data_IF_341907127375
#
_entry.id   IF_341907127375
#
_cell.length_a   1.000
_cell.length_b   1.000
_cell.length_c   1.000
_cell.angle_alpha   90.00
_cell.angle_beta   90.00
_cell.angle_gamma   90.00
#
_symmetry.space_group_name_H-M   'P 1'
#
loop_
_entity.id
_entity.type
_entity.pdbx_description
1 polymer ?
#
# COMPACT_ATOMS: atom_id res chain seq x y z
N UNK A 1 8.80 17.93 -66.81
CA UNK A 1 9.34 16.49 -66.65
C UNK A 1 10.02 15.98 -65.52
N UNK A 2 9.22 14.87 -64.60
CA UNK A 2 9.68 14.70 -63.19
C UNK A 2 10.77 13.95 -63.38
N UNK A 3 11.89 14.13 -62.14
CA UNK A 3 12.78 13.04 -62.24
C UNK A 3 12.47 12.44 -60.46
N UNK A 4 12.00 11.54 -60.67
CA UNK A 4 11.78 10.16 -59.54
C UNK A 4 13.30 9.68 -59.62
N UNK A 5 13.44 9.84 -57.92
CA UNK A 5 14.64 9.24 -57.34
C UNK A 5 14.04 7.72 -56.72
N UNK A 6 14.24 6.86 -57.54
CA UNK A 6 13.95 5.17 -57.23
C UNK A 6 14.57 4.73 -56.34
N UNK A 7 15.32 5.46 -55.09
CA UNK A 7 16.79 4.88 -54.18
C UNK A 7 15.51 4.71 -52.61
N UNK A 8 15.06 5.50 -52.51
CA UNK A 8 14.21 5.50 -51.39
C UNK A 8 13.69 4.64 -50.37
N UNK A 9 13.40 2.82 -50.77
CA UNK A 9 13.50 1.65 -50.06
C UNK A 9 14.52 1.23 -49.50
N UNK A 10 15.36 1.64 -49.30
CA UNK A 10 15.98 0.44 -47.87
C UNK A 10 15.29 0.83 -46.78
N UNK A 11 14.36 -0.12 -46.15
CA UNK A 11 14.17 -0.33 -45.55
C UNK A 11 15.21 -0.81 -44.15
N UNK A 12 15.97 0.44 -43.42
CA UNK A 12 16.12 -0.64 -42.11
C UNK A 12 15.45 -1.42 -41.36
N UNK A 13 15.82 -2.56 -41.59
CA UNK A 13 15.09 -3.27 -40.71
C UNK A 13 15.06 -3.01 -39.63
N UNK A 14 14.51 -2.11 -38.62
CA UNK A 14 14.76 -1.88 -37.44
C UNK A 14 15.07 -3.63 -36.51
N UNK A 15 16.30 -4.00 -36.15
CA UNK A 15 16.69 -5.31 -35.66
C UNK A 15 16.30 -5.01 -33.88
N UNK A 16 15.07 -5.08 -33.82
CA UNK A 16 14.41 -4.94 -32.37
C UNK A 16 15.66 -5.52 -31.26
N UNK A 17 16.50 -4.33 -30.44
CA UNK A 17 17.48 -5.43 -29.85
C UNK A 17 16.90 -6.68 -28.96
N UNK A 18 17.13 -7.69 -28.70
CA UNK A 18 17.01 -8.40 -27.80
C UNK A 18 16.94 -8.07 -26.39
N UNK A 19 17.83 -7.56 -26.34
CA UNK A 19 18.31 -6.83 -24.29
C UNK A 19 17.52 -5.82 -23.74
N UNK A 20 16.72 -5.34 -25.02
CA UNK A 20 15.69 -4.03 -24.18
C UNK A 20 14.75 -4.79 -24.06
N UNK A 21 13.84 -6.14 -24.43
CA UNK A 21 12.94 -6.95 -23.53
C UNK A 21 13.01 -7.44 -22.14
N UNK A 22 14.53 -7.59 -21.92
CA UNK A 22 14.71 -8.52 -20.41
C UNK A 22 14.87 -7.28 -19.56
N UNK A 23 14.86 -5.87 -19.47
CA UNK A 23 15.23 -4.51 -18.85
C UNK A 23 13.84 -4.47 -17.99
N UNK A 24 12.99 -4.90 -18.57
CA UNK A 24 11.59 -4.28 -18.50
C UNK A 24 10.97 -5.14 -17.39
N UNK A 25 10.60 -6.37 -17.39
CA UNK A 25 10.27 -7.49 -16.17
C UNK A 25 11.06 -7.35 -15.28
N UNK A 26 12.57 -7.14 -15.02
CA UNK A 26 13.38 -7.05 -13.85
C UNK A 26 12.92 -6.05 -12.95
N UNK A 27 12.86 -4.70 -13.85
CA UNK A 27 12.20 -3.16 -13.45
C UNK A 27 11.39 -3.60 -12.80
N UNK A 28 10.07 -3.86 -13.12
CA UNK A 28 8.96 -4.34 -12.61
C UNK A 28 8.59 -5.37 -12.11
N UNK A 29 9.17 -6.08 -11.38
CA UNK A 29 9.34 -6.83 -10.18
C UNK A 29 10.09 -6.19 -9.19
N UNK A 30 11.37 -5.40 -9.16
CA UNK A 30 11.74 -4.63 -8.20
C UNK A 30 11.22 -4.00 -7.69
N UNK A 31 9.94 -3.06 -8.04
CA UNK A 31 8.66 -2.09 -7.22
C UNK A 31 7.80 -2.85 -6.99
N UNK A 32 7.29 -3.88 -7.90
CA UNK A 32 6.19 -5.04 -6.86
C UNK A 32 6.70 -5.59 -5.91
N UNK A 33 7.32 -6.32 -5.39
CA UNK A 33 7.93 -7.30 -4.32
C UNK A 33 7.82 -6.32 -3.21
N UNK A 34 8.68 -5.42 -2.97
CA UNK A 34 8.72 -4.40 -1.57
C UNK A 34 7.93 -3.57 -1.57
N UNK A 35 6.63 -3.51 -2.20
CA UNK A 35 5.40 -2.98 -1.90
C UNK A 35 4.36 -4.20 -1.39
N UNK A 36 4.65 -4.99 -2.00
CA UNK A 36 3.36 -6.06 -1.93
C UNK A 36 3.61 -6.86 -0.57
N UNK A 37 4.61 -7.02 -0.16
CA UNK A 37 4.78 -7.34 1.14
C UNK A 37 4.57 -6.92 2.36
N UNK A 38 3.99 -5.26 2.05
CA UNK A 38 2.97 -4.83 2.82
C UNK A 38 1.43 -5.26 2.42
N UNK A 39 1.20 -5.40 2.05
CA UNK A 39 -0.20 -6.25 2.14
C UNK A 39 -0.19 -7.28 2.63
N UNK A 40 0.69 -8.64 3.16
CA UNK A 40 0.32 -9.56 4.12
C UNK A 40 -0.11 -9.60 4.93
N UNK A 41 -0.47 -8.46 5.70
CA UNK A 41 -1.40 -8.85 6.79
C UNK A 41 -2.84 -8.91 6.15
N UNK A 42 -3.15 -7.94 4.77
CA UNK A 42 -4.46 -8.20 4.49
C UNK A 42 -4.82 -9.43 4.01
N UNK A 43 -3.72 -10.21 3.46
CA UNK A 43 -3.58 -11.55 2.77
C UNK A 43 -3.99 -12.35 3.75
N UNK A 44 -3.28 -12.07 5.27
CA UNK A 44 -3.45 -12.98 5.76
C UNK A 44 -5.04 -13.37 6.45
N UNK A 45 -5.63 -12.20 6.33
CA UNK A 45 -6.98 -12.17 6.63
C UNK A 45 -7.49 -12.73 5.57
N UNK A 46 -7.58 -12.78 4.42
CA UNK A 46 -8.10 -13.08 3.07
C UNK A 46 -8.61 -14.85 3.84
N UNK A 47 -6.84 -15.13 3.53
CA UNK A 47 -6.71 -16.70 3.93
C UNK A 47 -7.41 -17.32 5.04
N UNK A 48 -7.27 -16.59 6.04
CA UNK A 48 -7.85 -17.03 7.32
C UNK A 48 -9.58 -16.85 7.01
N UNK A 49 -10.52 -15.72 6.56
CA UNK A 49 -11.52 -16.07 6.22
C UNK A 49 -11.56 -16.80 5.30
N UNK A 50 -11.26 -17.13 4.30
CA UNK A 50 -11.33 -18.06 3.03
C UNK A 50 -11.35 -19.76 3.45
N UNK A 51 -10.10 -20.30 4.09
CA UNK A 51 -9.72 -21.30 4.70
C UNK A 51 -10.13 -21.54 6.34
N UNK A 52 -10.28 -20.75 7.31
CA UNK A 52 -10.11 -20.92 8.51
C UNK A 52 -8.87 -21.50 9.36
N UNK A 53 -7.56 -20.73 7.88
CA UNK A 53 -6.04 -21.90 8.97
C UNK A 53 -5.58 -20.56 9.86
N UNK A 54 -5.51 -20.41 10.83
CA UNK A 54 -5.31 -19.83 11.85
C UNK A 54 -4.05 -18.49 11.57
N UNK A 55 -5.02 -16.99 11.59
CA UNK A 55 -4.31 -16.22 10.94
C UNK A 55 -3.10 -15.85 11.33
N UNK A 56 -2.46 -16.23 12.44
CA UNK A 56 -1.24 -15.65 13.14
C UNK A 56 0.23 -16.63 12.45
N UNK A 57 -0.38 -17.89 12.51
CA UNK A 57 0.54 -18.93 11.42
C UNK A 57 0.84 -18.20 9.91
N UNK A 58 -0.62 -18.02 9.62
CA UNK A 58 -0.62 -17.33 8.31
C UNK A 58 0.30 -16.31 7.90
N UNK A 59 0.01 -15.37 8.39
CA UNK A 59 0.91 -14.05 8.57
C UNK A 59 2.31 -14.10 9.31
N UNK A 60 2.44 -14.72 9.98
CA UNK A 60 4.15 -15.04 10.07
C UNK A 60 4.66 -16.05 9.36
N UNK A 61 4.39 -16.60 8.66
CA UNK A 61 4.90 -17.49 7.38
C UNK A 61 4.92 -16.40 6.32
N UNK A 62 3.86 -15.67 5.77
CA UNK A 62 3.99 -14.63 5.01
C UNK A 62 4.98 -13.60 5.25
N UNK A 63 5.15 -13.18 6.43
CA UNK A 63 5.84 -12.10 6.97
C UNK A 63 7.56 -12.78 6.46
N UNK A 64 7.70 -13.83 6.51
CA UNK A 64 9.51 -14.66 6.46
C UNK A 64 9.06 -14.43 5.15
N UNK A 65 8.87 -15.49 4.37
CA UNK A 65 8.71 -15.21 3.20
C UNK A 65 8.93 -13.95 2.06
N UNK A 66 8.41 -12.64 2.57
CA UNK A 66 8.35 -11.76 2.73
C UNK A 66 9.84 -10.82 2.78
N UNK A 67 10.17 -11.15 3.68
CA UNK A 67 11.38 -10.55 4.11
C UNK A 67 12.89 -10.95 2.88
N UNK A 68 12.46 -12.12 2.96
CA UNK A 68 13.36 -12.73 2.20
C UNK A 68 13.11 -12.20 0.71
N UNK A 69 12.11 -12.25 -0.06
CA UNK A 69 11.82 -11.67 -0.86
C UNK A 69 12.21 -10.09 -1.18
N UNK A 70 12.44 -9.45 -0.27
CA UNK A 70 12.78 -7.51 -0.23
C UNK A 70 14.20 -7.92 0.32
N UNK A 71 14.57 -8.77 0.64
CA UNK A 71 16.43 -8.97 0.85
C UNK A 71 17.10 -9.51 -0.14
N UNK A 72 16.67 -10.40 -1.00
CA UNK A 72 16.81 -10.82 -2.38
C UNK A 72 16.97 -9.75 -3.48
N UNK A 73 15.59 -9.39 -3.11
CA UNK A 73 15.36 -7.95 -4.49
C UNK A 73 16.09 -6.73 -4.39
N UNK A 74 16.62 -6.72 -3.04
CA UNK A 74 17.29 -5.14 -2.58
C UNK A 74 19.09 -5.64 -2.34
N UNK A 75 19.32 -7.25 -2.66
CA UNK A 75 20.60 -7.55 -2.64
C UNK A 75 21.39 -6.09 -3.90
N UNK A 76 22.76 -5.99 -3.02
CA UNK A 76 23.72 -5.62 -4.11
C UNK A 76 23.73 -4.00 -4.81
N UNK A 77 22.29 -3.22 -4.54
CA UNK A 77 22.20 -2.09 -5.09
C UNK A 77 22.19 -0.99 -3.77
N UNK A 78 22.95 -0.58 -3.21
CA UNK A 78 22.71 0.65 -2.30
C UNK A 78 21.77 1.50 -2.52
N UNK A 79 22.00 2.40 -3.72
CA UNK A 79 20.72 3.67 -3.83
C UNK A 79 19.63 2.83 -3.64
N UNK A 80 18.84 1.38 -4.43
CA UNK A 80 17.65 0.98 -4.43
C UNK A 80 16.96 0.80 -2.61
N UNK A 81 18.34 0.31 -1.70
CA UNK A 81 17.93 0.47 -0.38
C UNK A 81 17.69 1.19 0.12
N UNK A 82 18.63 2.33 -0.24
CA UNK A 82 18.15 3.83 0.03
C UNK A 82 16.96 4.50 -0.32
N UNK A 83 16.65 4.14 -1.32
CA UNK A 83 15.24 4.84 -2.44
C UNK A 83 13.95 4.19 -1.66
N UNK A 84 14.11 2.55 -1.68
CA UNK A 84 13.13 1.98 -0.53
C UNK A 84 12.98 2.36 1.41
N UNK A 85 14.13 2.52 1.25
CA UNK A 85 13.93 2.92 3.07
C UNK A 85 13.26 4.23 3.31
N UNK A 86 13.30 5.33 2.38
CA UNK A 86 13.14 6.57 2.37
C UNK A 86 11.61 6.83 2.34
N UNK A 87 10.84 5.45 1.16
CA UNK A 87 9.53 5.51 0.70
C UNK A 87 8.77 4.71 2.06
N UNK A 88 9.60 3.89 2.78
CA UNK A 88 8.92 2.91 4.13
C UNK A 88 8.81 3.98 5.27
N UNK A 89 10.22 4.66 5.25
CA UNK A 89 10.21 6.28 6.77
C UNK A 89 9.07 6.77 6.23
N UNK A 90 8.25 7.03 5.04
CA UNK A 90 7.81 8.15 4.49
C UNK A 90 6.17 7.82 4.79
N UNK A 91 5.99 6.34 4.46
CA UNK A 91 4.91 5.67 4.57
C UNK A 91 4.36 4.94 5.54
N UNK A 92 5.15 4.97 7.02
CA UNK A 92 4.70 4.61 8.45
C UNK A 92 4.10 5.74 8.76
N UNK A 93 4.27 7.29 9.20
CA UNK A 93 3.44 8.21 9.81
C UNK A 93 2.52 8.50 8.45
N UNK A 94 2.32 8.35 7.26
CA UNK A 94 1.17 8.73 6.28
C UNK A 94 0.33 7.77 6.90
N UNK A 95 0.54 6.27 6.45
CA UNK A 95 -0.39 5.32 6.68
C UNK A 95 -0.97 5.38 8.10
N UNK A 96 0.00 5.80 9.23
CA UNK A 96 -0.34 5.94 10.45
C UNK A 96 -1.94 7.41 10.71
N UNK A 97 -1.34 8.39 9.98
CA UNK A 97 -2.42 9.97 9.69
C UNK A 97 -3.57 9.23 9.21
N UNK A 98 -3.52 8.83 8.03
CA UNK A 98 -4.63 8.06 7.45
C UNK A 98 -5.28 7.52 7.74
N UNK A 99 -4.77 6.78 8.58
CA UNK A 99 -5.59 4.99 9.70
C UNK A 99 -6.35 6.02 10.33
N UNK A 100 -5.84 7.16 11.30
CA UNK A 100 -6.69 7.95 12.01
C UNK A 100 -7.62 9.00 11.65
N UNK A 101 -7.53 8.94 9.87
CA UNK A 101 -8.28 9.90 9.41
C UNK A 101 -9.33 9.33 8.92
N UNK A 102 -9.54 8.02 8.61
CA UNK A 102 -10.25 6.95 8.45
C UNK A 102 -11.34 6.48 9.06
N UNK A 103 -10.90 6.09 10.95
CA UNK A 103 -11.24 5.81 11.62
C UNK A 103 -12.43 7.22 11.91
N UNK A 104 -12.20 8.75 12.39
CA UNK A 104 -12.75 9.53 12.52
C UNK A 104 -13.74 10.05 11.49
N UNK A 105 -13.44 10.01 10.36
CA UNK A 105 -14.41 9.83 9.39
C UNK A 105 -15.83 9.17 9.24
N UNK A 106 -15.13 7.77 9.74
CA UNK A 106 -16.71 6.66 10.03
C UNK A 106 -17.56 6.77 11.26
N UNK A 107 -16.76 7.09 12.28
CA UNK A 107 -17.05 7.63 13.79
C UNK A 107 -18.10 9.14 13.14
N UNK A 108 -17.73 9.89 12.67
CA UNK A 108 -18.05 11.23 12.14
C UNK A 108 -19.49 11.29 11.61
N UNK A 109 -19.24 10.03 10.85
CA UNK A 109 -20.44 9.82 9.89
C UNK A 109 -22.08 8.76 10.71
N UNK A 110 -21.47 8.04 11.36
CA UNK A 110 -21.83 7.57 12.15
C UNK A 110 -22.81 8.56 12.87
N UNK A 111 -21.83 9.28 13.76
CA UNK A 111 -22.84 10.49 15.08
C UNK A 111 -23.65 11.56 14.11
N UNK A 112 -23.06 11.25 13.25
CA UNK A 112 -23.59 12.97 12.83
C UNK A 112 -24.60 12.05 11.76
N UNK A 113 -25.29 10.95 11.64
CA UNK A 113 -26.64 10.91 10.55
C UNK A 113 -27.20 9.39 11.27
N UNK A 114 -26.72 9.62 13.03
CA UNK A 114 -28.00 9.19 13.80
C UNK A 114 -27.51 7.15 13.01
N UNK A 115 -26.75 6.38 13.08
CA UNK A 115 -26.30 5.20 12.65
C UNK A 115 -26.56 4.11 13.64
N UNK A 116 -27.53 3.12 13.26
CA UNK A 116 -27.22 2.21 14.71
C UNK A 116 -25.87 1.46 14.62
N UNK A 117 -25.31 0.80 13.14
CA UNK A 117 -24.30 0.35 12.93
C UNK A 117 -22.68 0.90 13.79
N UNK A 118 -22.26 0.04 14.55
CA UNK A 118 -20.71 0.16 15.66
C UNK A 118 -19.11 0.66 13.69
N UNK A 119 -19.25 1.52 13.98
CA UNK A 119 -17.49 1.81 12.70
C UNK A 119 -16.68 0.60 13.28
N UNK A 120 -16.64 0.47 14.50
CA UNK A 120 -15.48 -0.48 15.08
C UNK A 120 -16.23 -2.59 15.41
N UNK A 121 -17.30 -2.76 14.75
CA UNK A 121 -17.33 -3.89 14.84
C UNK A 121 -16.30 -5.01 14.42
N UNK A 122 -15.95 -4.54 13.49
CA UNK A 122 -14.70 -5.32 13.11
C UNK A 122 -13.46 -5.44 13.78
N UNK A 123 -13.18 -5.16 15.03
CA UNK A 123 -11.86 -5.18 15.66
C UNK A 123 -11.85 -6.14 16.46
N UNK A 124 -13.19 -6.64 17.45
CA UNK A 124 -12.91 -7.87 17.93
C UNK A 124 -12.78 -9.12 16.96
N UNK A 125 -12.96 -9.13 15.87
CA UNK A 125 -13.28 -10.35 14.84
C UNK A 125 -11.69 -10.19 14.36
N UNK A 126 -11.24 -9.25 14.01
CA UNK A 126 -9.51 -8.90 13.74
C UNK A 126 -8.78 -9.83 15.11
N UNK A 127 -9.18 -9.81 16.20
CA UNK A 127 -8.52 -10.17 17.14
C UNK A 127 -8.65 -11.73 17.66
N UNK A 128 -9.86 -12.29 17.03
CA UNK A 128 -10.36 -13.20 17.56
C UNK A 128 -9.47 -14.02 16.03
N UNK A 129 -9.45 -13.70 15.23
CA UNK A 129 -8.67 -14.37 14.05
C UNK A 129 -7.40 -14.29 14.13
N UNK A 130 -6.72 -13.65 15.20
CA UNK A 130 -5.10 -13.39 15.09
C UNK A 130 -4.96 -14.57 17.03
N UNK A 131 -6.02 -14.35 17.50
CA UNK A 131 -5.16 -15.37 18.81
C UNK A 131 -6.09 -16.34 18.80
N UNK A 132 -7.05 -16.66 18.22
CA UNK A 132 -8.01 -17.89 18.41
C UNK A 132 -8.93 -17.72 19.11
N UNK A 133 -10.39 -18.69 18.78
CA UNK A 133 -11.60 -18.88 20.16
C UNK A 133 -11.30 -19.22 21.07
N UNK A 134 -11.87 -18.54 22.56
CA UNK A 134 -11.43 -18.41 23.95
C UNK A 134 -10.41 -18.21 24.27
N UNK A 135 -9.42 -17.13 23.66
CA UNK A 135 -9.12 -15.94 24.63
C UNK A 135 -10.15 -14.57 24.56
N UNK A 136 -10.83 -14.20 25.68
CA UNK A 136 -11.89 -13.51 26.02
C UNK A 136 -11.23 -12.08 26.16
N UNK A 137 -10.62 -11.86 27.72
CA UNK A 137 -9.80 -10.82 27.85
C UNK A 137 -8.90 -9.42 26.45
N UNK A 138 -8.35 -10.13 25.73
CA UNK A 138 -7.19 -9.45 24.95
C UNK A 138 -7.51 -9.25 23.49
N UNK A 139 -8.89 -9.58 23.07
CA UNK A 139 -9.42 -9.96 21.52
C UNK A 139 -9.69 -8.10 21.08
N UNK A 140 -10.17 -7.20 21.85
CA UNK A 140 -10.29 -5.60 21.26
C UNK A 140 -8.49 -5.18 20.92
N UNK A 141 -8.08 -5.31 22.35
CA UNK A 141 -6.28 -5.43 21.61
C UNK A 141 -5.84 -5.64 20.41
N UNK A 142 -5.92 -6.78 20.67
CA UNK A 142 -4.99 -7.38 18.94
C UNK A 142 -5.79 -7.16 17.92
N UNK A 143 -6.91 -6.43 17.99
CA UNK A 143 -8.02 -5.97 16.84
C UNK A 143 -7.40 -5.13 16.88
N UNK A 144 -7.56 -4.29 17.48
CA UNK A 144 -6.92 -2.86 17.21
C UNK A 144 -5.55 -2.86 16.83
N UNK A 145 -4.87 -3.30 17.34
CA UNK A 145 -2.97 -3.42 16.84
C UNK A 145 -3.22 -3.99 15.48
N UNK A 146 -3.93 -5.01 14.50
CA UNK A 146 -4.04 -5.57 13.77
C UNK A 146 -4.51 -4.53 13.03
N UNK A 147 -5.56 -3.58 13.00
CA UNK A 147 -6.52 -2.78 12.36
C UNK A 147 -4.95 -1.77 11.73
N UNK A 148 -4.43 -0.98 13.33
CA UNK A 148 -3.42 0.00 12.78
C UNK A 148 -2.30 -0.62 11.87
N UNK A 149 -2.01 -2.35 12.50
CA UNK A 149 -0.46 -2.69 11.50
C UNK A 149 -1.27 -2.49 10.00
N UNK A 150 -2.68 -3.01 9.27
CA UNK A 150 -2.94 -3.17 7.97
C UNK A 150 -2.83 -1.17 7.76
N UNK A 151 -3.45 -0.61 8.52
CA UNK A 151 -3.63 0.30 7.65
C UNK A 151 -2.19 1.35 7.76
N UNK A 152 -1.57 1.07 8.38
CA UNK A 152 0.04 1.52 8.57
C UNK A 152 0.94 0.86 7.24
N UNK A 153 0.71 -0.45 7.21
CA UNK A 153 1.01 -1.31 6.20
C UNK A 153 0.99 -1.08 4.79
N UNK A 154 -0.85 -0.80 4.37
CA UNK A 154 -1.18 -0.55 3.29
C UNK A 154 -1.01 0.80 2.95
N UNK A 155 -0.57 2.12 4.10
CA UNK A 155 -0.06 3.48 3.29
C UNK A 155 1.31 2.95 2.98
N UNK A 156 2.24 2.03 3.10
CA UNK A 156 3.91 2.17 2.82
C UNK A 156 3.65 1.31 1.47
N UNK A 157 2.86 0.38 1.34
CA UNK A 157 2.61 -0.43 0.23
C UNK A 157 2.11 0.99 -1.02
N UNK A 158 1.43 1.44 -0.90
CA UNK A 158 1.03 2.58 -1.59
C UNK A 158 2.13 3.93 -1.60
N UNK A 159 2.54 4.01 -0.50
CA UNK A 159 3.94 4.93 -0.77
C UNK A 159 4.94 4.32 -1.39
N UNK A 160 5.44 3.25 -1.52
CA UNK A 160 6.47 2.49 -2.45
C UNK A 160 6.11 2.13 -3.63
N UNK A 161 4.73 2.01 -3.91
CA UNK A 161 4.07 1.84 -5.28
C UNK A 161 3.79 3.38 -6.43
N UNK A 162 3.40 4.66 -5.23
CA UNK A 162 2.69 5.47 -5.82
C UNK A 162 2.74 6.46 -4.94
N UNK A 163 3.90 6.53 -4.70
CA UNK A 163 4.38 8.23 -3.52
C UNK A 163 4.33 9.74 -4.16
N UNK A 164 4.50 9.56 -5.62
CA UNK A 164 4.83 10.78 -6.31
C UNK A 164 3.41 11.04 -6.79
N UNK A 165 2.97 9.87 -7.33
CA UNK A 165 1.28 9.90 -8.19
C UNK A 165 0.50 10.77 -7.54
N UNK A 166 -0.72 11.33 -8.76
CA UNK A 166 -1.48 12.37 -8.00
C UNK A 166 -2.29 11.76 -6.95
N UNK A 167 -3.39 12.48 -6.15
CA UNK A 167 -4.19 12.08 -4.87
C UNK A 167 -4.91 11.30 -5.31
N UNK A 168 -5.52 11.31 -6.42
CA UNK A 168 -6.72 10.18 -7.08
C UNK A 168 -5.51 8.57 -7.24
N UNK A 169 -5.10 8.77 -7.28
CA UNK A 169 -4.04 7.34 -7.45
C UNK A 169 -4.20 6.64 -5.85
N UNK A 170 -4.25 7.78 -4.94
CA UNK A 170 -4.55 7.02 -3.17
C UNK A 170 -5.75 6.62 -3.03
N UNK A 171 -7.04 7.29 -3.62
CA UNK A 171 -8.33 7.31 -3.91
C UNK A 171 -8.39 5.63 -4.25
N UNK A 172 -7.97 5.83 -5.78
CA UNK A 172 -8.37 4.67 -6.65
C UNK A 172 -7.42 3.69 -5.51
N UNK A 173 -6.42 3.24 -4.96
CA UNK A 173 -5.83 2.19 -4.31
C UNK A 173 -6.57 1.62 -3.15
N UNK A 174 -7.08 2.63 -2.32
CA UNK A 174 -8.29 2.58 -1.25
C UNK A 174 -9.40 2.10 -1.59
N UNK A 175 -9.84 2.21 -2.43
CA UNK A 175 -10.76 1.83 -3.37
C UNK A 175 -10.98 0.26 -3.56
N UNK A 176 -10.04 -0.02 -4.15
CA UNK A 176 -9.38 -1.45 -4.93
C UNK A 176 -9.64 -2.34 -3.37
N UNK A 177 -8.75 -1.39 -2.24
CA UNK A 177 -8.93 -2.15 -0.83
C UNK A 177 -10.66 -2.97 -0.53
N UNK A 178 -10.73 -1.65 -0.30
CA UNK A 178 -12.63 -1.64 0.18
C UNK A 178 -13.35 -2.67 -0.94
N UNK A 179 -13.01 -2.51 -2.29
CA UNK A 179 -13.70 -3.64 -3.08
C UNK A 179 -13.38 -5.06 -2.39
N UNK A 180 -12.24 -5.61 -2.23
CA UNK A 180 -11.72 -6.44 -1.78
C UNK A 180 -12.73 -7.22 0.11
N UNK A 181 -12.54 -5.71 0.42
CA UNK A 181 -12.93 -5.75 1.78
C UNK A 181 -14.80 -6.35 1.58
N UNK A 182 -15.36 -5.55 0.51
CA UNK A 182 -16.54 -5.51 0.28
C UNK A 182 -17.10 -7.06 0.09
N UNK A 183 -16.01 -7.12 -0.84
CA UNK A 183 -16.39 -9.03 -1.66
C UNK A 183 -16.32 -10.09 -0.51
N UNK A 184 -15.80 -10.08 0.67
CA UNK A 184 -15.41 -11.03 1.64
C UNK A 184 -16.52 -11.23 2.65
N UNK A 185 -16.21 -9.89 2.94
CA UNK A 185 -16.64 -9.22 4.61
C UNK A 185 -17.86 -9.75 5.17
N UNK A 186 -19.08 -9.47 3.79
CA UNK A 186 -20.84 -9.49 4.40
C UNK A 186 -20.58 -10.91 4.79
N UNK A 187 -20.33 -11.93 4.18
CA UNK A 187 -20.26 -13.35 4.02
C UNK A 187 -19.62 -13.43 5.54
N UNK A 188 -18.52 -13.14 5.78
CA UNK A 188 -17.84 -13.13 7.55
C UNK A 188 -18.00 -12.60 8.58
N UNK A 189 -19.19 -11.62 8.39
CA UNK A 189 -19.35 -10.38 9.16
C UNK A 189 -20.56 -10.68 9.75
N UNK A 190 -21.81 -11.25 9.19
CA UNK A 190 -23.21 -11.41 9.12
C UNK A 190 -23.81 -9.82 9.20
N UNK A 191 -23.26 -9.10 8.24
CA UNK A 191 -23.63 -7.77 7.79
C UNK A 191 -25.04 -8.11 7.70
N UNK A 192 -26.24 -7.18 8.72
CA UNK A 192 -27.82 -7.09 8.21
C UNK A 192 -27.50 -6.21 7.45
N UNK A 193 -27.08 -4.80 7.72
CA UNK A 193 -26.90 -3.69 7.26
C UNK A 193 -26.45 -3.21 6.53
N UNK A 194 -26.22 -3.65 5.53
CA UNK A 194 -25.02 -3.41 4.16
C UNK A 194 -24.49 -2.33 3.39
N UNK A 195 -25.98 -1.55 3.52
CA UNK A 195 -25.90 -0.44 2.66
C UNK A 195 -25.40 0.74 3.79
N UNK A 196 -25.36 0.42 5.01
CA UNK A 196 -25.36 1.99 5.90
C UNK A 196 -23.42 1.09 6.16
N UNK A 197 -23.15 0.03 6.13
CA UNK A 197 -22.12 -0.90 6.13
C UNK A 197 -20.86 -0.02 4.89
N UNK A 198 -21.34 -0.02 4.03
CA UNK A 198 -20.68 0.21 2.26
C UNK A 198 -20.71 1.91 2.20
N UNK A 199 -21.67 2.22 2.58
CA UNK A 199 -21.66 3.86 2.87
C UNK A 199 -20.27 4.32 3.44
N UNK A 200 -20.57 4.10 5.32
CA UNK A 200 -19.70 4.63 5.85
C UNK A 200 -18.37 3.65 5.64
N UNK A 201 -17.88 2.68 4.91
CA UNK A 201 -16.53 2.13 4.28
C UNK A 201 -15.82 2.66 3.37
N UNK A 202 -16.97 2.85 2.26
CA UNK A 202 -16.98 4.06 1.05
C UNK A 202 -16.03 5.32 1.34
N UNK A 203 -16.32 6.05 2.13
CA UNK A 203 -16.18 7.51 3.07
C UNK A 203 -15.04 7.28 3.68
N UNK A 204 -15.06 6.16 4.21
CA UNK A 204 -13.74 6.34 5.03
C UNK A 204 -12.46 6.04 4.12
N UNK A 205 -12.17 4.85 3.29
CA UNK A 205 -11.71 4.67 2.41
C UNK A 205 -11.09 6.08 1.23
N UNK A 206 -12.38 6.70 1.02
CA UNK A 206 -12.36 8.10 0.23
C UNK A 206 -11.20 9.39 1.05
N UNK A 207 -11.56 9.20 2.48
CA UNK A 207 -10.76 10.18 2.85
C UNK A 207 -8.84 9.49 3.46
N UNK A 208 -8.76 7.98 3.64
CA UNK A 208 -7.79 7.42 3.64
C UNK A 208 -6.90 7.39 2.36
N UNK A 209 -7.55 6.90 1.19
CA UNK A 209 -7.08 7.79 0.39
C UNK A 209 -6.65 8.71 -0.08
N UNK A 210 -7.43 9.64 0.17
CA UNK A 210 -6.86 11.36 -0.01
C UNK A 210 -6.09 11.61 0.76
N UNK A 211 -5.89 11.22 2.51
CA UNK A 211 -4.69 11.11 3.09
C UNK A 211 -3.27 10.63 2.59
N UNK A 212 -3.45 9.76 2.10
CA UNK A 212 -2.41 8.93 1.62
C UNK A 212 -1.65 9.66 0.87
N UNK A 213 -2.17 9.97 -0.50
CA UNK A 213 -2.20 10.92 -1.91
C UNK A 213 -1.65 12.15 -1.75
N UNK A 214 -1.84 12.77 -0.52
CA UNK A 214 -1.54 14.30 -0.04
C UNK A 214 -0.03 14.03 0.03
N UNK A 215 -0.44 13.25 1.53
CA UNK A 215 0.83 12.99 2.95
C UNK A 215 1.93 12.61 2.15
N UNK A 216 2.05 11.24 1.45
CA UNK A 216 3.25 11.17 1.08
C UNK A 216 4.12 11.70 -0.86
N UNK A 217 3.13 12.02 -1.24
CA UNK A 217 3.34 12.99 -2.46
C UNK A 217 4.24 14.85 -1.42
N UNK A 218 3.92 14.53 -0.54
CA UNK A 218 4.29 16.11 0.29
C UNK A 218 5.66 15.43 0.74
N UNK A 219 5.18 14.48 1.51
CA UNK A 219 7.07 13.75 2.59
C UNK A 219 7.95 13.47 1.39
N UNK A 220 7.32 12.74 0.11
CA UNK A 220 8.67 12.97 -0.64
C UNK A 220 9.37 13.55 -0.97
N UNK A 221 8.20 14.68 -1.72
CA UNK A 221 9.07 15.77 -2.00
C UNK A 221 10.21 16.91 -1.26
N UNK A 222 9.68 16.64 -0.16
CA UNK A 222 10.68 17.53 0.99
C UNK A 222 11.79 16.71 0.97
N UNK A 223 11.12 15.45 1.09
CA UNK A 223 12.85 14.45 1.38
C UNK A 223 14.03 14.98 0.67
N UNK A 224 13.28 14.90 -0.97
CA UNK A 224 14.26 15.33 -2.17
C UNK A 224 14.89 16.26 -2.23
N UNK A 225 14.22 17.45 -1.61
CA UNK A 225 14.61 19.00 -1.71
C UNK A 225 16.08 19.06 -0.63
N UNK A 226 15.53 18.58 0.81
CA UNK A 226 16.39 18.26 1.99
C UNK A 226 17.76 17.31 1.39
N UNK A 227 17.90 16.65 0.26
CA UNK A 227 19.01 15.62 -0.15
C UNK A 227 19.42 16.68 -0.80
N UNK A 228 19.59 17.31 -1.43
CA UNK A 228 20.08 18.12 -2.68
C UNK A 228 20.48 19.57 -1.89
N UNK A 229 20.20 19.91 -1.06
CA UNK A 229 20.88 21.31 0.00
C UNK A 229 21.92 20.38 1.08
N UNK A 230 21.88 19.30 1.26
CA UNK A 230 23.48 18.74 1.67
C UNK A 230 24.19 18.29 0.91
N UNK A 231 23.89 17.80 -0.33
CA UNK A 231 25.02 17.48 -1.42
C UNK A 231 25.73 18.46 -1.39
N UNK A 232 24.68 19.79 -2.23
CA UNK A 232 25.65 20.91 -2.42
C UNK A 232 26.27 21.61 -1.56
N UNK A 233 26.45 21.62 -0.16
CA UNK A 233 27.19 21.90 0.75
C UNK A 233 28.23 21.32 1.16
N UNK A 234 28.36 20.16 1.10
CA UNK A 234 29.74 19.30 0.66
C UNK A 234 30.71 19.65 -0.07
N UNK A 235 29.93 19.97 -1.66
CA UNK A 235 30.78 20.09 -2.58
C UNK A 235 31.49 21.57 -3.09
N UNK A 236 30.31 22.42 -1.48
CA UNK A 236 31.49 23.68 -1.40
C UNK A 236 32.74 23.62 -0.35
N UNK A 237 32.75 23.05 0.91
CA UNK A 237 33.83 22.73 1.50
C UNK A 237 35.21 21.98 1.03
N UNK A 238 34.76 20.85 -0.22
CA UNK A 238 35.72 20.53 -0.68
C UNK A 238 36.35 21.56 -1.77
N UNK A 239 36.04 22.10 -1.87
CA UNK A 239 36.78 23.73 -3.14
C UNK A 239 37.93 24.65 -1.85
N UNK A 240 37.61 24.79 -0.90
CA UNK A 240 38.22 25.72 -0.03
C UNK A 240 39.03 25.36 0.53
#
# INVERSE_FOLDING_TARGET
MPGEDPDADVRESESADPASTRTGGRRLLTLLVPGGVFLLSGASLVVYVLTGAPMALVLALLVVLGVGAVALTLRGEPERRRAWSVRVRVGVPVGLAATVLYDLSRWALVSLAGLHVSPFTAFPLFGQALVGEGVTGAVWGWGVAFHLLNGVAFGIAYTVWFGHRPVWAGIAFALGLEAFMLAIYPGWLDIRALQEFTQMSVLGHVVYGTALGFGARWLLRRSTARGAERSGSTSREAVR
#
